data_IF_526939263626
#
_entry.id   IF_526939263626
#
_cell.length_a   1.000
_cell.length_b   1.000
_cell.length_c   1.000
_cell.angle_alpha   90.00
_cell.angle_beta   90.00
_cell.angle_gamma   90.00
#
_symmetry.space_group_name_H-M   'P 1'
#
loop_
_entity.id
_entity.type
_entity.pdbx_description
1 polymer ?
#
# COMPACT_ATOMS: atom_id res chain seq x y z
N UNK A 1 -13.17 20.06 -33.94
CA UNK A 1 -13.89 18.90 -32.76
C UNK A 1 -12.81 18.65 -32.63
N UNK A 2 -11.61 18.61 -31.97
CA UNK A 2 -10.38 18.00 -31.77
C UNK A 2 -10.54 16.67 -30.88
N UNK A 3 -10.12 15.45 -31.13
CA UNK A 3 -10.03 14.56 -30.69
C UNK A 3 -9.48 14.40 -29.11
N UNK A 4 -9.62 14.61 -27.75
CA UNK A 4 -8.86 14.44 -26.89
C UNK A 4 -8.25 13.08 -26.81
N UNK A 5 -7.64 12.37 -27.37
CA UNK A 5 -6.64 11.41 -27.19
C UNK A 5 -6.61 10.48 -26.01
N UNK A 6 -7.43 9.85 -25.42
CA UNK A 6 -7.35 9.25 -23.83
C UNK A 6 -5.90 8.84 -24.05
N UNK A 7 -4.76 9.79 -23.35
CA UNK A 7 -4.04 8.74 -22.71
C UNK A 7 -4.66 7.64 -22.01
N UNK A 8 -4.36 6.56 -21.73
CA UNK A 8 -5.17 5.64 -21.39
C UNK A 8 -4.53 5.69 -19.68
N UNK A 9 -5.42 5.69 -18.12
CA UNK A 9 -5.26 5.61 -17.27
C UNK A 9 -4.47 5.28 -16.23
N UNK A 10 -3.59 4.15 -17.28
CA UNK A 10 -2.71 3.38 -16.78
C UNK A 10 -1.32 4.29 -16.68
N UNK A 11 -1.12 5.10 -17.65
CA UNK A 11 -0.10 5.52 -18.08
C UNK A 11 0.04 6.85 -16.53
N UNK A 12 -1.25 7.42 -16.89
CA UNK A 12 -1.15 8.31 -15.07
C UNK A 12 -0.62 7.74 -13.95
N UNK A 13 -1.19 6.66 -13.82
CA UNK A 13 -1.50 6.16 -12.58
C UNK A 13 0.18 5.59 -12.38
N UNK A 14 0.97 5.06 -13.03
CA UNK A 14 2.41 4.97 -13.50
C UNK A 14 3.57 6.07 -13.09
N UNK A 15 2.89 6.91 -12.91
CA UNK A 15 3.75 8.36 -12.89
C UNK A 15 3.43 8.85 -11.53
N UNK A 16 2.35 8.92 -11.23
CA UNK A 16 1.76 9.28 -9.54
C UNK A 16 1.62 8.70 -8.76
N UNK A 17 1.96 7.14 -8.69
CA UNK A 17 2.46 5.92 -7.76
C UNK A 17 4.19 6.22 -7.55
N UNK A 18 4.66 6.52 -6.17
CA UNK A 18 5.77 5.95 -6.21
C UNK A 18 6.29 4.26 -6.15
N UNK A 19 7.50 4.32 -7.14
CA UNK A 19 7.83 3.20 -7.17
C UNK A 19 7.96 2.17 -5.54
N UNK A 20 7.62 1.33 -6.02
CA UNK A 20 7.42 0.37 -4.10
C UNK A 20 9.26 0.08 -4.10
N UNK A 21 9.60 -0.22 -2.57
CA UNK A 21 10.37 -1.09 -2.39
C UNK A 21 10.24 -2.12 -2.54
N UNK A 22 10.91 -3.20 -3.13
CA UNK A 22 11.15 -4.73 -3.25
C UNK A 22 11.67 -5.54 -1.92
N UNK A 23 10.80 -6.54 -1.64
CA UNK A 23 10.80 -6.97 -0.48
C UNK A 23 11.19 -8.74 -1.06
N UNK A 24 11.94 -9.28 0.14
CA UNK A 24 12.02 -10.87 -0.45
C UNK A 24 10.98 -11.89 0.14
N UNK A 25 10.60 -12.72 -0.68
CA UNK A 25 9.35 -13.67 -0.22
C UNK A 25 9.85 -13.96 1.32
N UNK A 26 8.69 -13.99 2.33
CA UNK A 26 9.06 -14.39 3.62
C UNK A 26 9.46 -16.19 3.85
N UNK A 27 9.81 -16.53 4.53
CA UNK A 27 10.15 -17.88 5.08
C UNK A 27 8.98 -18.50 5.14
N UNK A 28 8.10 -18.16 5.84
CA UNK A 28 6.86 -18.91 5.80
C UNK A 28 5.28 -17.95 5.08
N UNK A 29 4.90 -18.56 4.97
CA UNK A 29 3.55 -18.11 4.01
C UNK A 29 2.82 -16.63 5.04
N UNK A 30 2.44 -15.88 4.10
CA UNK A 30 1.82 -14.61 4.49
C UNK A 30 0.85 -14.91 5.30
N UNK A 31 0.94 -13.55 6.48
CA UNK A 31 -0.77 -13.33 7.11
C UNK A 31 -1.26 -12.30 5.70
N UNK A 32 -2.33 -12.65 5.03
CA UNK A 32 -2.97 -12.03 4.02
C UNK A 32 -4.02 -11.17 4.62
N UNK A 33 -4.23 -9.91 4.89
CA UNK A 33 -4.90 -8.93 5.26
C UNK A 33 -5.66 -7.84 4.03
N UNK A 34 -7.03 -8.00 3.99
CA UNK A 34 -7.51 -7.30 2.67
C UNK A 34 -8.18 -5.79 3.35
N UNK A 35 -7.36 -4.82 2.64
CA UNK A 35 -8.10 -3.38 3.28
C UNK A 35 -9.00 -2.86 2.53
N UNK A 36 -10.36 -3.01 2.84
CA UNK A 36 -11.61 -2.69 2.37
C UNK A 36 -12.29 -1.76 2.91
N UNK A 37 -12.96 -0.71 2.06
CA UNK A 37 -13.75 0.68 2.59
C UNK A 37 -13.99 1.56 1.47
N UNK A 38 -14.35 2.69 2.22
CA UNK A 38 -14.55 3.65 1.67
C UNK A 38 -13.56 4.56 2.30
N UNK A 39 -13.27 5.88 1.83
CA UNK A 39 -12.32 6.67 1.76
C UNK A 39 -11.39 7.14 4.00
N UNK A 40 -11.77 6.31 4.79
CA UNK A 40 -11.46 5.83 5.91
C UNK A 40 -10.39 5.26 5.11
N UNK A 41 -10.81 3.67 4.95
CA UNK A 41 -10.03 2.58 4.90
C UNK A 41 -8.91 3.44 3.64
N UNK A 42 -9.31 3.93 2.68
CA UNK A 42 -8.49 4.17 1.72
C UNK A 42 -7.28 5.25 2.24
N UNK A 43 -7.65 5.46 3.20
CA UNK A 43 -6.67 6.47 3.95
C UNK A 43 -6.45 8.07 3.44
N UNK A 44 -7.57 8.61 4.24
CA UNK A 44 -7.84 10.23 4.09
C UNK A 44 -6.88 11.20 5.40
N UNK A 45 -5.94 10.56 6.28
CA UNK A 45 -5.43 10.99 7.38
C UNK A 45 -4.11 11.83 7.25
N UNK A 46 -3.65 12.52 7.64
CA UNK A 46 -2.04 13.02 7.69
C UNK A 46 -1.71 12.60 8.37
N UNK A 47 -0.66 11.82 8.11
CA UNK A 47 0.64 11.33 8.94
C UNK A 47 1.46 12.42 10.01
N UNK A 48 1.36 11.47 11.12
CA UNK A 48 1.79 12.76 11.88
C UNK A 48 2.88 12.57 12.87
N UNK A 49 3.36 11.02 13.25
CA UNK A 49 4.75 10.05 13.35
C UNK A 49 5.77 9.48 12.93
N UNK A 50 6.02 10.25 12.11
CA UNK A 50 6.80 9.37 11.09
C UNK A 50 8.05 8.68 11.50
N UNK A 51 8.24 8.86 12.91
CA UNK A 51 9.44 8.28 13.54
C UNK A 51 9.01 6.78 14.33
N UNK A 52 7.63 6.75 14.23
CA UNK A 52 7.02 5.33 15.06
C UNK A 52 5.56 5.15 14.30
N UNK A 53 4.59 5.58 14.55
CA UNK A 53 3.14 4.76 13.96
C UNK A 53 3.08 5.10 12.49
N UNK A 54 3.67 6.21 11.76
CA UNK A 54 3.85 5.81 10.27
C UNK A 54 5.51 5.62 9.57
N UNK A 55 6.36 4.66 10.21
CA UNK A 55 7.65 4.58 9.81
C UNK A 55 7.22 3.04 9.37
N UNK A 56 7.73 2.60 8.09
CA UNK A 56 7.58 1.34 8.19
C UNK A 56 7.86 0.16 8.43
N UNK A 57 7.87 -1.09 8.88
CA UNK A 57 8.08 -2.42 9.50
C UNK A 57 8.59 -3.36 8.42
N UNK A 58 9.71 -3.55 8.72
CA UNK A 58 10.06 -4.78 8.03
C UNK A 58 9.30 -5.96 7.90
N UNK A 59 8.69 -6.80 8.32
CA UNK A 59 7.42 -8.11 7.94
C UNK A 59 5.96 -7.68 7.40
N UNK A 60 5.99 -6.31 7.37
CA UNK A 60 4.71 -5.52 6.47
C UNK A 60 4.72 -5.09 5.47
N UNK A 61 4.66 -5.98 4.38
CA UNK A 61 4.46 -5.54 2.97
C UNK A 61 3.02 -5.85 2.69
N UNK A 62 2.99 -4.95 0.89
CA UNK A 62 1.76 -4.64 0.15
C UNK A 62 1.67 -5.22 -0.82
N UNK A 63 0.85 -5.65 -1.24
CA UNK A 63 0.35 -5.75 -3.21
C UNK A 63 0.21 -4.59 -3.46
N UNK A 64 1.40 -4.17 -4.56
CA UNK A 64 1.10 -2.71 -4.87
C UNK A 64 -0.07 -3.06 -6.19
N UNK A 65 -1.37 -2.26 -5.89
CA UNK A 65 -2.45 -2.04 -7.10
C UNK A 65 -2.40 -1.25 -8.07
N UNK A 66 -1.11 -1.08 -7.44
CA UNK A 66 -0.85 0.53 -9.01
C UNK A 66 0.40 0.79 -9.13
N UNK A 67 0.44 1.72 -10.24
CA UNK A 67 1.90 2.24 -10.05
C UNK A 67 3.18 1.25 -11.10
N UNK A 68 4.50 1.82 -11.23
CA UNK A 68 5.71 0.51 -11.51
C UNK A 68 5.74 -0.64 -11.11
N UNK A 69 5.15 -0.76 -9.56
CA UNK A 69 5.18 -2.37 -9.18
C UNK A 69 4.29 -3.01 -8.98
N UNK A 70 2.91 -2.61 -10.04
CA UNK A 70 1.60 -3.06 -10.10
C UNK A 70 1.75 -4.92 -9.78
N UNK A 71 1.30 -5.54 -9.76
CA UNK A 71 1.24 -7.03 -9.65
C UNK A 71 2.47 -7.53 -8.56
N UNK A 72 3.00 -7.13 -7.40
CA UNK A 72 3.99 -6.99 -6.83
C UNK A 72 3.98 -6.83 -5.43
N UNK A 73 4.48 -8.07 -4.60
CA UNK A 73 4.51 -7.56 -2.93
C UNK A 73 6.46 -6.36 -2.71
N UNK A 74 5.64 -5.29 -1.74
CA UNK A 74 6.41 -4.42 -1.68
C UNK A 74 6.50 -4.07 -0.38
N UNK A 75 7.51 -3.30 0.37
CA UNK A 75 7.63 -2.70 1.58
C UNK A 75 6.17 -2.18 1.96
N UNK A 76 5.37 -2.37 2.83
CA UNK A 76 4.61 -1.76 3.21
C UNK A 76 4.88 -0.36 3.71
N UNK A 77 4.21 0.93 3.03
CA UNK A 77 4.12 2.47 3.75
C UNK A 77 3.05 2.87 3.40
N UNK A 78 2.90 3.86 4.10
CA UNK A 78 1.89 4.73 3.56
C UNK A 78 2.17 5.96 2.90
N UNK A 79 1.53 6.57 1.40
CA UNK A 79 -0.14 5.63 1.23
C UNK A 79 0.05 4.48 1.01
N UNK A 80 -0.83 3.51 1.54
CA UNK A 80 -0.91 2.43 0.48
C UNK A 80 -0.85 2.30 -1.14
N UNK A 81 -0.27 1.51 -1.55
CA UNK A 81 -0.65 1.60 -3.15
C UNK A 81 -2.04 0.97 -3.85
N UNK A 82 -3.22 1.26 -3.53
CA UNK A 82 -4.69 0.96 -3.97
C UNK A 82 -4.56 1.47 -5.08
N UNK A 83 -5.75 0.67 -6.04
CA UNK A 83 -5.93 0.59 -7.51
C UNK A 83 -5.48 2.59 -8.05
N UNK A 84 -5.78 3.16 -7.12
CA UNK A 84 -6.01 4.45 -7.51
C UNK A 84 -4.73 5.23 -6.11
N UNK A 85 -3.62 5.60 -6.91
CA UNK A 85 -3.18 6.15 -6.08
C UNK A 85 -3.68 7.54 -4.55
N UNK A 86 -3.10 7.00 -3.47
CA UNK A 86 -3.35 8.02 -2.20
C UNK A 86 -2.72 8.58 -2.07
N UNK A 87 -3.13 9.58 -1.30
CA UNK A 87 -1.99 10.80 -0.90
C UNK A 87 -1.81 10.73 0.82
N UNK A 88 -2.97 10.24 1.73
CA UNK A 88 -2.45 9.83 3.60
C UNK A 88 -2.49 8.74 3.60
N UNK A 89 -2.51 8.68 5.36
CA UNK A 89 -2.83 7.52 6.08
C UNK A 89 -3.83 6.74 6.22
N UNK A 90 -3.73 5.63 6.08
CA UNK A 90 -4.88 5.14 6.78
C UNK A 90 -4.87 3.92 7.83
N UNK A 91 -5.64 3.05 8.78
CA UNK A 91 -5.13 2.01 9.32
C UNK A 91 -4.92 0.93 9.64
N UNK A 92 -4.77 0.87 8.18
CA UNK A 92 -3.91 -0.49 7.44
C UNK A 92 -2.40 -0.70 8.20
N UNK A 93 -1.79 0.04 8.18
CA UNK A 93 -0.29 -0.09 8.22
C UNK A 93 0.16 -0.15 10.04
N UNK A 94 -0.92 0.42 10.53
CA UNK A 94 -1.01 0.49 12.40
C UNK A 94 -1.58 -1.38 12.74
N UNK A 95 -2.44 -1.54 11.80
CA UNK A 95 -2.95 -2.39 12.08
C UNK A 95 -1.37 -4.13 11.80
N UNK A 96 -1.37 -3.87 10.30
CA UNK A 96 -0.54 -4.65 10.24
C UNK A 96 0.80 -4.72 10.83
N UNK A 97 1.35 -4.01 11.39
CA UNK A 97 2.32 -4.06 12.44
C UNK A 97 1.88 -4.61 13.82
N UNK A 98 0.89 -4.05 14.44
CA UNK A 98 0.34 -4.61 15.58
C UNK A 98 0.49 -6.28 15.12
N UNK A 99 -0.36 -6.45 13.98
CA UNK A 99 -0.51 -8.19 14.54
C UNK A 99 1.02 -9.14 13.75
N UNK A 100 1.89 -8.32 13.15
CA UNK A 100 3.34 -8.67 12.68
C UNK A 100 3.73 -8.97 13.71
N UNK A 101 3.71 -7.99 14.83
CA UNK A 101 4.00 -8.16 16.48
C UNK A 101 3.73 -9.56 16.98
N UNK A 102 2.17 -9.65 17.51
CA UNK A 102 1.90 -10.33 17.97
C UNK A 102 1.77 -11.80 17.79
N UNK A 103 2.10 -11.63 16.30
CA UNK A 103 2.44 -13.28 15.57
C UNK A 103 3.48 -13.85 15.53
N UNK A 104 4.32 -12.55 15.06
CA UNK A 104 5.36 -12.79 14.46
C UNK A 104 5.56 -13.66 13.35
N UNK A 105 4.45 -13.22 12.61
CA UNK A 105 4.45 -13.73 11.40
C UNK A 105 4.71 -12.18 10.00
N UNK A 106 5.02 -12.27 8.56
CA UNK A 106 5.34 -11.84 8.04
C UNK A 106 3.60 -11.12 7.18
N UNK A 107 3.30 -10.02 7.58
CA UNK A 107 2.04 -9.45 6.75
C UNK A 107 1.72 -8.97 5.86
N UNK A 108 1.06 -9.39 4.69
CA UNK A 108 0.61 -8.78 3.73
C UNK A 108 -0.73 -7.72 3.49
N UNK A 109 -0.56 -6.86 3.37
CA UNK A 109 -1.84 -6.07 2.95
C UNK A 109 -2.49 -6.24 1.60
N UNK A 110 -3.84 -6.22 1.21
CA UNK A 110 -4.20 -6.11 0.07
C UNK A 110 -5.21 -4.62 -0.31
N UNK A 111 -4.33 -3.60 -0.89
CA UNK A 111 -5.16 -2.56 -0.57
C UNK A 111 -6.40 -2.42 -1.60
N UNK A 112 -7.75 -2.34 -1.05
CA UNK A 112 -8.32 -2.52 -2.13
C UNK A 112 -9.71 -1.84 -1.54
N UNK A 113 -9.73 -0.80 -0.82
CA UNK A 113 -10.39 0.17 -0.39
C UNK A 113 -10.68 1.07 -1.39
#
# INVERSE_FOLDING_TARGET
MEAICLAKPIVVRCRLAPRGEPVAAPEHPYFVVAVLGQSNAFGMGVPVDLAGADQAHPRVHQWAMCGPSEGTAVLAADPLLHETPSRGVGFGMTFAKSLACETGRTVLLIPGA
#
